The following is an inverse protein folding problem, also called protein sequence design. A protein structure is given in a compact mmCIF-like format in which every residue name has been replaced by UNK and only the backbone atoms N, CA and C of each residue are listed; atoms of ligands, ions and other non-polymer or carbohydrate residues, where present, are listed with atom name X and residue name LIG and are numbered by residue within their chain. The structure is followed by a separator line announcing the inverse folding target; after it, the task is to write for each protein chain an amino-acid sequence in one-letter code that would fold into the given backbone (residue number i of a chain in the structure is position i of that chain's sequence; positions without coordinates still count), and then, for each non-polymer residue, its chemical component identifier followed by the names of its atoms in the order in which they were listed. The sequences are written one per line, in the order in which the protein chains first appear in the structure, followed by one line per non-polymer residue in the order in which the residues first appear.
data_IF_082928479168
#
_entry.id   IF_082928479168
#
_cell.length_a   1.000
_cell.length_b   1.000
_cell.length_c   1.000
_cell.angle_alpha   90.00
_cell.angle_beta   90.00
_cell.angle_gamma   90.00
#
_symmetry.space_group_name_H-M   'P 1'
#
loop_
_entity.id
_entity.type
_entity.pdbx_description
1 polymer ?
#
# COMPACT_ATOMS: atom_id res chain seq x y z
N UNK A 1 -17.08 -14.20 3.56
CA UNK A 1 -15.75 -14.79 3.01
C UNK A 1 -14.79 -13.77 3.71
N UNK A 2 -14.30 -14.36 4.99
CA UNK A 2 -13.39 -13.74 5.65
C UNK A 2 -12.10 -13.35 5.72
N UNK A 3 -11.24 -12.46 6.05
CA UNK A 3 -9.91 -11.97 5.47
C UNK A 3 -9.01 -12.72 5.75
N UNK A 4 -9.31 -14.31 6.58
CA UNK A 4 -7.99 -14.78 6.66
C UNK A 4 -8.33 -16.00 5.19
N UNK A 5 -9.46 -16.38 5.19
CA UNK A 5 -9.87 -17.04 3.76
C UNK A 5 -9.16 -16.37 2.69
N UNK A 6 -8.70 -15.42 2.75
CA UNK A 6 -8.43 -14.24 1.29
C UNK A 6 -6.69 -13.94 1.46
N UNK A 7 -6.51 -13.81 2.76
CA UNK A 7 -4.92 -13.25 2.37
C UNK A 7 -3.95 -14.83 3.77
N UNK A 8 -3.58 -15.20 2.90
CA UNK A 8 -2.63 -16.45 3.38
C UNK A 8 -1.59 -15.45 4.31
N UNK A 9 -1.54 -15.92 5.55
CA UNK A 9 -0.26 -15.05 6.47
C UNK A 9 -0.60 -14.13 6.99
N UNK A 10 -1.91 -13.55 6.95
CA UNK A 10 -1.93 -12.57 7.85
C UNK A 10 -1.87 -12.63 9.51
N UNK A 11 -1.28 -11.56 9.70
CA UNK A 11 -0.58 -11.25 10.95
C UNK A 11 -1.71 -10.26 11.78
N UNK A 12 -2.09 -10.08 13.05
CA UNK A 12 -2.84 -9.84 13.72
C UNK A 12 -1.78 -8.90 14.88
N UNK A 13 -1.99 -7.92 15.09
CA UNK A 13 -1.62 -7.61 16.51
C UNK A 13 0.42 -7.59 16.31
N UNK A 14 0.68 -7.19 14.66
CA UNK A 14 2.57 -7.59 15.03
C UNK A 14 2.85 -6.09 15.23
N UNK A 15 4.62 -6.12 15.16
CA UNK A 15 5.03 -4.65 15.57
C UNK A 15 5.12 -3.42 14.56
N UNK A 16 4.77 -2.83 15.15
CA UNK A 16 4.46 -1.45 13.56
C UNK A 16 5.71 -0.71 13.44
N UNK A 17 7.04 -0.93 14.21
CA UNK A 17 8.62 -0.47 13.70
C UNK A 17 9.57 -1.97 13.30
N UNK A 18 9.44 -1.34 11.83
CA UNK A 18 9.81 -2.92 11.06
C UNK A 18 10.71 -2.19 9.78
N UNK A 19 11.92 -2.39 9.74
CA UNK A 19 13.20 -2.43 8.79
C UNK A 19 12.86 -3.27 7.64
N UNK A 20 12.39 -4.42 7.62
CA UNK A 20 11.94 -5.46 6.47
C UNK A 20 10.48 -5.25 5.76
N UNK A 21 9.84 -3.76 5.59
CA UNK A 21 8.83 -3.67 4.73
C UNK A 21 9.09 -2.78 3.58
N UNK A 22 8.46 -3.25 2.27
CA UNK A 22 8.61 -2.54 1.16
C UNK A 22 7.31 -1.41 0.87
N UNK A 23 5.95 -2.10 1.74
CA UNK A 23 4.62 -1.16 1.68
C UNK A 23 4.34 -1.00 3.15
N UNK A 24 3.78 -0.07 2.50
CA UNK A 24 2.60 0.04 3.62
C UNK A 24 0.83 0.27 3.48
N UNK A 25 0.17 -0.54 4.28
CA UNK A 25 -1.52 0.24 3.34
C UNK A 25 -2.31 0.15 4.62
N UNK A 26 -3.19 1.75 4.23
CA UNK A 26 -4.12 2.06 5.31
C UNK A 26 -5.41 2.76 4.95
N UNK A 27 -6.27 2.34 5.80
CA UNK A 27 -8.03 3.02 5.57
C UNK A 27 -8.11 4.51 4.95
N UNK A 28 -8.62 5.24 3.98
CA UNK A 28 -8.98 6.18 3.95
C UNK A 28 -10.09 6.85 4.90
N UNK A 29 -10.28 7.94 5.33
CA UNK A 29 -11.76 8.66 5.40
C UNK A 29 -11.83 9.00 4.08
N UNK A 30 -11.48 9.98 3.12
CA UNK A 30 -12.04 10.55 2.09
C UNK A 30 -10.69 10.77 1.04
N UNK A 31 -11.00 11.01 -0.01
CA UNK A 31 -9.71 11.23 -1.02
C UNK A 31 -8.35 12.51 -0.77
N UNK A 32 -8.88 13.05 0.30
CA UNK A 32 -8.13 14.29 0.81
C UNK A 32 -6.84 13.63 1.27
N UNK A 33 -7.15 12.36 2.64
CA UNK A 33 -6.16 12.00 2.49
C UNK A 33 -4.98 11.12 2.26
N UNK A 34 -5.97 10.84 1.10
CA UNK A 34 -4.49 10.38 -0.05
C UNK A 34 -3.75 11.48 -1.04
N UNK A 35 -4.05 12.69 -0.88
CA UNK A 35 -3.39 13.99 -1.16
C UNK A 35 -2.62 14.01 -0.15
N UNK A 36 -3.00 14.19 1.01
CA UNK A 36 -2.32 14.53 2.16
C UNK A 36 -0.95 13.77 2.69
N UNK A 37 -1.15 12.30 2.18
CA UNK A 37 -0.10 11.30 2.42
C UNK A 37 0.66 11.46 1.27
N UNK A 38 0.35 11.76 -0.14
CA UNK A 38 1.58 12.18 -0.88
C UNK A 38 2.17 12.99 -0.77
N UNK A 39 1.56 14.19 0.02
CA UNK A 39 2.77 15.57 0.17
C UNK A 39 3.42 15.39 1.25
N UNK A 40 3.04 14.81 2.37
CA UNK A 40 3.91 14.55 3.71
C UNK A 40 4.78 13.37 3.21
N UNK A 41 4.84 12.64 2.65
CA UNK A 41 6.01 11.49 2.08
C UNK A 41 6.38 11.73 0.65
N UNK A 42 7.13 12.23 0.35
CA UNK A 42 7.34 12.91 -1.20
C UNK A 42 8.64 11.83 -1.26
N UNK A 43 9.09 11.19 -1.02
CA UNK A 43 10.33 10.15 -1.37
C UNK A 43 9.37 8.91 -1.69
N UNK A 44 8.52 8.45 -0.90
CA UNK A 44 7.99 7.16 -1.44
C UNK A 44 6.20 7.44 -2.60
N UNK A 45 6.20 6.35 -2.97
CA UNK A 45 5.48 6.31 -4.42
C UNK A 45 3.74 6.28 -3.52
N UNK A 46 2.81 7.38 -3.65
CA UNK A 46 1.17 6.63 -2.94
C UNK A 46 0.41 6.60 -3.82
N UNK A 47 -0.73 5.45 -4.07
CA UNK A 47 -1.02 4.98 -4.31
C UNK A 47 -3.11 5.00 -3.38
N UNK A 48 -3.68 4.08 -4.31
CA UNK A 48 -4.84 4.23 -3.67
C UNK A 48 -6.03 2.96 -4.25
N UNK A 49 -6.66 2.50 -3.85
CA UNK A 49 -7.43 1.16 -4.34
C UNK A 49 -8.81 0.97 -3.19
N UNK A 50 -9.68 0.03 -4.02
CA UNK A 50 -10.87 -0.40 -2.99
C UNK A 50 -12.31 0.29 -3.52
N UNK A 51 -12.65 1.00 -4.32
CA UNK A 51 -13.48 1.51 -4.61
C UNK A 51 -14.95 0.78 -5.50
N UNK A 52 -15.76 0.36 -5.54
CA UNK A 52 -16.66 0.02 -6.44
C UNK A 52 -17.35 1.77 -6.61
N UNK A 53 -17.39 2.11 -7.84
CA UNK A 53 -17.71 3.44 -8.15
C UNK A 53 -16.93 4.49 -7.81
N UNK A 54 -15.61 4.04 -7.72
CA UNK A 54 -14.35 5.11 -7.71
C UNK A 54 -13.63 5.89 -6.47
N UNK A 55 -14.43 4.91 -5.50
CA UNK A 55 -13.84 5.45 -3.94
C UNK A 55 -13.14 5.02 -3.39
N UNK A 56 -11.68 5.98 -3.08
CA UNK A 56 -10.39 5.59 -2.65
C UNK A 56 -10.91 5.05 -1.55
N UNK A 57 -11.07 3.92 -1.06
CA UNK A 57 -10.96 3.33 0.03
C UNK A 57 -9.61 3.12 1.00
N UNK A 58 -8.86 2.57 0.26
CA UNK A 58 -7.32 2.59 0.71
C UNK A 58 -6.31 3.25 0.25
N UNK A 59 -5.44 3.89 1.37
CA UNK A 59 -4.07 4.33 0.46
C UNK A 59 -3.11 3.29 0.66
N UNK A 60 -2.16 3.80 -0.53
CA UNK A 60 -0.84 2.92 0.22
C UNK A 60 0.43 3.93 0.05
N UNK A 61 1.72 3.25 0.40
CA UNK A 61 3.14 3.74 0.44
C UNK A 61 3.91 3.17 0.30
N UNK A 62 4.85 3.15 -0.62
CA UNK A 62 5.73 2.53 -1.35
C UNK A 62 6.99 2.76 -1.97
N UNK A 63 8.07 1.91 -2.19
CA UNK A 63 9.39 2.32 -2.24
C UNK A 63 9.16 2.81 -3.81
N UNK A 64 9.90 4.17 -4.21
CA UNK A 64 9.62 5.02 -5.65
C UNK A 64 9.95 3.77 -6.33
N UNK A 65 10.05 3.86 -7.76
CA UNK A 65 10.83 3.55 -9.01
C UNK A 65 10.78 2.06 -9.10
N UNK A 66 10.21 1.25 -8.34
CA UNK A 66 10.20 -0.52 -7.90
C UNK A 66 8.93 -1.09 -9.06
N UNK A 67 8.90 -1.47 -10.09
CA UNK A 67 7.96 -2.04 -11.29
C UNK A 67 8.24 -3.48 -11.26
N UNK A 68 7.29 -4.11 -11.38
CA UNK A 68 6.88 -5.56 -12.19
C UNK A 68 7.88 -6.16 -13.17
N UNK A 69 8.07 -4.98 -14.30
CA UNK A 69 8.86 -5.24 -15.50
C UNK A 69 10.38 -4.93 -15.29
N UNK A 70 10.63 -4.16 -14.17
CA UNK A 70 12.05 -3.52 -13.31
C UNK A 70 12.72 -5.12 -12.80
N UNK A 71 11.48 -6.04 -12.08
CA UNK A 71 11.80 -6.90 -11.48
C UNK A 71 11.96 -7.96 -12.21
N UNK A 72 11.31 -8.18 -13.83
CA UNK A 72 11.77 -9.14 -14.51
C UNK A 72 12.74 -8.88 -15.31
N UNK A 73 13.42 -7.62 -15.47
CA UNK A 73 14.30 -7.25 -15.88
C UNK A 73 15.67 -7.71 -15.40
N UNK A 74 15.62 -7.85 -13.91
CA UNK A 74 16.70 -7.82 -12.83
C UNK A 74 16.85 -9.76 -12.67
N UNK A 75 15.69 -9.71 -13.06
CA UNK A 75 15.97 -11.76 -12.53
C UNK A 75 15.97 -12.68 -14.19
N UNK A 76 15.62 -12.33 -15.05
CA UNK A 76 15.82 -12.74 -16.33
C UNK A 76 17.05 -12.27 -17.35
#
# INVERSE_FOLDING_TARGET
MEAEEALQGLVYGGELYRDDLNKVSFILRNYQGHLDSKAAFPVLKAGTWGGKSEHALFGDLGVKDITKAHAIEVLL
#
